data_IF_792048934237
#
_entry.id   IF_792048934237
#
_cell.length_a   1.000
_cell.length_b   1.000
_cell.length_c   1.000
_cell.angle_alpha   90.00
_cell.angle_beta   90.00
_cell.angle_gamma   90.00
#
_symmetry.space_group_name_H-M   'P 1'
#
loop_
_entity.id
_entity.type
_entity.pdbx_description
1 polymer ?
#
# COMPACT_ATOMS: atom_id res chain seq x y z
N UNK A 1 29.19 31.59 56.04
CA UNK A 1 28.14 30.83 55.43
C UNK A 1 28.17 30.52 53.87
N UNK A 2 28.44 29.57 53.61
CA UNK A 2 28.58 28.88 52.11
C UNK A 2 27.47 28.23 51.52
N UNK A 3 26.37 29.08 50.67
CA UNK A 3 25.45 28.23 49.89
C UNK A 3 25.90 28.03 49.31
N UNK A 4 26.12 26.18 48.85
CA UNK A 4 26.01 25.92 47.45
C UNK A 4 24.69 25.24 47.39
N UNK A 5 24.13 26.26 46.02
CA UNK A 5 23.07 25.78 45.29
C UNK A 5 23.32 24.77 43.89
N UNK A 6 23.41 23.53 44.23
CA UNK A 6 23.28 22.45 43.14
C UNK A 6 22.07 22.01 42.12
N UNK A 7 22.05 22.81 41.13
CA UNK A 7 21.38 23.18 40.02
C UNK A 7 21.13 21.57 39.40
N UNK A 8 20.35 20.72 39.70
CA UNK A 8 20.31 19.48 38.78
C UNK A 8 19.50 19.34 37.77
N UNK A 9 20.13 19.83 36.31
CA UNK A 9 19.33 19.98 35.16
C UNK A 9 19.63 18.54 35.05
N UNK A 10 17.83 17.86 35.66
CA UNK A 10 17.22 16.71 34.70
C UNK A 10 17.31 16.49 33.21
N UNK A 11 18.71 16.27 32.45
CA UNK A 11 18.43 15.74 31.07
C UNK A 11 16.95 14.77 31.35
N UNK A 12 16.18 15.30 31.12
CA UNK A 12 15.51 13.95 30.43
C UNK A 12 15.38 13.63 28.78
N UNK A 13 16.03 12.52 28.83
CA UNK A 13 16.34 12.33 27.15
C UNK A 13 15.29 11.57 26.98
N UNK A 14 14.45 12.16 25.93
CA UNK A 14 13.73 11.78 25.08
C UNK A 14 14.45 10.52 24.42
N UNK A 15 13.89 9.35 24.64
CA UNK A 15 13.87 8.01 23.73
C UNK A 15 13.10 8.32 22.93
N UNK A 16 13.23 9.20 21.53
CA UNK A 16 12.51 8.46 20.15
C UNK A 16 12.99 7.12 19.36
N UNK A 17 12.05 6.45 20.14
CA UNK A 17 12.00 4.83 19.84
C UNK A 17 11.28 5.23 18.29
N UNK A 18 12.23 4.95 17.23
CA UNK A 18 11.75 4.41 15.90
C UNK A 18 10.94 3.44 16.23
N UNK A 19 9.62 3.55 15.37
CA UNK A 19 8.68 1.88 15.26
C UNK A 19 9.16 1.64 13.82
N UNK A 20 9.88 0.28 13.75
CA UNK A 20 9.79 -0.42 12.81
C UNK A 20 8.44 -0.15 12.06
N UNK A 21 8.55 -0.05 10.24
CA UNK A 21 7.24 -0.38 9.46
C UNK A 21 7.70 -1.10 8.37
N UNK A 22 6.98 -2.17 8.18
CA UNK A 22 7.05 -3.23 7.35
C UNK A 22 5.65 -2.68 5.88
N UNK A 23 5.89 -2.84 4.67
CA UNK A 23 4.82 -2.05 3.50
C UNK A 23 4.97 -2.61 2.44
N UNK A 24 3.89 -3.12 1.94
CA UNK A 24 4.21 -3.84 0.23
C UNK A 24 4.24 -2.43 -0.83
N UNK A 25 4.72 -2.90 -1.59
CA UNK A 25 4.30 -1.58 -2.97
C UNK A 25 4.06 -2.89 -3.98
N UNK A 26 3.44 -2.30 -4.92
CA UNK A 26 3.35 -2.75 -6.34
C UNK A 26 2.65 -1.59 -7.85
N UNK A 27 2.80 -1.90 -9.01
CA UNK A 27 2.54 -1.12 -9.88
C UNK A 27 2.41 -2.27 -11.23
N UNK A 28 1.93 -1.98 -12.15
CA UNK A 28 1.69 -2.90 -13.45
C UNK A 28 0.60 -4.01 -13.59
N UNK A 29 -0.18 -3.49 -12.71
CA UNK A 29 -0.97 -4.42 -12.28
C UNK A 29 -2.13 -5.16 -13.46
N UNK A 30 -1.26 -5.91 -14.33
CA UNK A 30 -2.35 -6.03 -15.94
C UNK A 30 -2.93 -7.30 -15.76
N UNK A 31 -3.93 -7.72 -15.72
CA UNK A 31 -4.46 -8.61 -15.51
C UNK A 31 -4.53 -9.95 -17.22
N UNK A 32 -3.74 -11.00 -16.89
CA UNK A 32 -3.38 -11.60 -18.05
C UNK A 32 -3.83 -13.29 -17.68
N UNK A 33 -3.07 -13.78 -16.41
CA UNK A 33 -3.07 -14.90 -16.52
C UNK A 33 -3.11 -15.72 -14.54
N UNK A 34 -3.31 -16.48 -14.34
CA UNK A 34 -3.59 -17.09 -12.89
C UNK A 34 -2.33 -16.95 -12.35
N UNK A 35 -0.95 -17.59 -13.02
CA UNK A 35 0.17 -17.41 -12.57
C UNK A 35 0.59 -16.20 -12.05
N UNK A 36 0.06 -15.05 -13.10
CA UNK A 36 0.89 -13.93 -12.68
C UNK A 36 0.03 -13.25 -11.67
N UNK A 37 -1.53 -13.32 -11.99
CA UNK A 37 -2.13 -13.22 -10.53
C UNK A 37 -1.98 -13.54 -9.10
N UNK A 38 -1.26 -14.83 -8.83
CA UNK A 38 -0.69 -15.40 -7.87
C UNK A 38 -0.10 -14.64 -6.97
N UNK A 39 0.69 -13.56 -7.54
CA UNK A 39 1.68 -12.59 -6.60
C UNK A 39 0.88 -11.90 -5.71
N UNK A 40 -0.91 -11.35 -6.16
CA UNK A 40 -1.58 -10.88 -4.96
C UNK A 40 -1.55 -11.54 -3.83
N UNK A 41 -1.96 -13.03 -4.19
CA UNK A 41 -2.44 -13.91 -3.09
C UNK A 41 -1.22 -13.90 -2.14
N UNK A 42 -0.21 -14.01 -2.80
CA UNK A 42 1.52 -13.87 -2.07
C UNK A 42 1.52 -12.78 -1.23
N UNK A 43 1.37 -11.56 -1.57
CA UNK A 43 1.39 -10.20 -0.71
C UNK A 43 0.67 -10.36 0.32
N UNK A 44 -0.64 -10.87 -0.19
CA UNK A 44 -1.66 -10.93 1.00
C UNK A 44 -1.56 -11.45 1.68
N UNK A 45 -0.39 -12.67 2.13
CA UNK A 45 0.16 -13.20 3.24
C UNK A 45 0.74 -13.06 4.13
N UNK A 46 1.76 -11.58 3.26
CA UNK A 46 2.85 -10.84 3.71
C UNK A 46 1.89 -10.10 5.22
N UNK A 47 3.12 -10.03 6.33
CA UNK A 47 3.02 -8.95 7.33
C UNK A 47 3.07 -7.39 6.84
N UNK A 48 2.23 -6.99 7.19
CA UNK A 48 2.37 -5.31 6.34
C UNK A 48 1.13 -4.60 7.30
N UNK A 49 1.74 -3.22 7.16
CA UNK A 49 0.93 -2.42 7.71
C UNK A 49 -0.25 -1.72 6.80
N UNK A 50 0.36 -1.48 5.61
CA UNK A 50 -0.41 -1.30 4.41
C UNK A 50 0.50 -2.02 2.53
N UNK A 51 -0.62 -1.71 2.25
CA UNK A 51 -0.03 -1.73 0.38
C UNK A 51 -0.16 -0.84 -0.06
N UNK A 52 0.98 -0.27 -1.10
CA UNK A 52 0.55 0.95 -1.80
C UNK A 52 1.07 0.57 -3.19
N UNK A 53 -0.29 1.03 -4.09
CA UNK A 53 0.04 0.71 -5.40
C UNK A 53 0.63 2.18 -6.00
N UNK A 54 1.95 1.97 -6.88
CA UNK A 54 2.24 2.82 -7.47
C UNK A 54 2.19 3.24 -9.15
N UNK A 55 1.04 3.12 -9.30
CA UNK A 55 0.67 3.05 -10.89
C UNK A 55 0.32 1.94 -11.28
N UNK A 56 -0.22 2.22 -12.66
CA UNK A 56 -0.75 0.94 -13.03
C UNK A 56 -1.90 0.04 -13.23
N UNK A 57 -2.53 0.68 -12.50
CA UNK A 57 -3.78 -0.74 -11.08
C UNK A 57 -4.78 -0.78 -12.10
N UNK A 58 -4.94 -0.40 -12.95
CA UNK A 58 -5.54 -0.45 -14.16
C UNK A 58 -5.59 -0.78 -15.93
N UNK A 59 -5.68 -1.84 -16.64
CA UNK A 59 -4.84 -1.16 -17.81
C UNK A 59 -6.36 -1.59 -18.85
N UNK A 60 -6.41 -0.16 -19.89
CA UNK A 60 -7.47 0.09 -20.83
C UNK A 60 -7.10 -0.44 -22.28
N UNK A 61 -8.15 -1.28 -22.42
CA UNK A 61 -7.86 -1.33 -23.95
C UNK A 61 -8.71 -0.31 -25.23
N UNK A 62 -8.65 -0.63 -26.48
CA UNK A 62 -9.47 0.38 -27.04
C UNK A 62 -11.05 0.42 -26.70
N UNK A 63 -11.53 -0.40 -26.29
CA UNK A 63 -13.22 -0.56 -25.95
C UNK A 63 -13.57 -0.22 -24.41
N UNK A 64 -12.40 0.17 -23.45
CA UNK A 64 -12.51 0.36 -22.26
C UNK A 64 -12.37 2.06 -22.02
N UNK A 65 -11.79 2.65 -22.68
CA UNK A 65 -11.31 3.97 -22.86
C UNK A 65 -12.29 5.19 -23.72
N UNK A 66 -13.40 4.36 -24.42
CA UNK A 66 -14.46 5.02 -24.65
C UNK A 66 -15.50 6.25 -23.61
N UNK A 67 -15.45 5.68 -23.02
CA UNK A 67 -16.01 6.51 -22.02
C UNK A 67 -16.36 6.04 -20.36
N UNK A 68 -16.86 6.93 -19.32
CA UNK A 68 -16.48 6.69 -18.01
C UNK A 68 -17.56 5.56 -17.66
N UNK A 69 -17.82 4.66 -17.94
CA UNK A 69 -18.99 3.55 -17.86
C UNK A 69 -18.28 2.28 -18.33
N UNK A 70 -17.69 2.19 -19.21
CA UNK A 70 -16.62 1.55 -19.89
C UNK A 70 -15.08 1.66 -19.44
N UNK A 71 -14.77 2.60 -18.98
CA UNK A 71 -13.77 3.14 -17.62
C UNK A 71 -13.85 1.74 -16.30
N UNK A 72 -15.41 2.61 -16.13
CA UNK A 72 -15.61 1.34 -15.03
C UNK A 72 -15.88 -0.20 -14.76
N UNK A 73 -16.24 -0.18 -16.14
CA UNK A 73 -15.99 -1.52 -16.17
C UNK A 73 -15.10 -2.36 -16.30
N UNK A 74 -13.81 -1.75 -16.88
CA UNK A 74 -12.34 -1.94 -16.67
C UNK A 74 -11.60 -2.67 -15.55
N UNK A 75 -12.52 -1.56 -14.28
CA UNK A 75 -12.19 -1.36 -13.06
C UNK A 75 -12.90 -1.94 -12.67
N UNK A 76 -14.06 -2.54 -12.85
CA UNK A 76 -14.85 -3.52 -11.92
C UNK A 76 -14.37 -5.39 -12.73
N UNK A 77 -13.54 -4.99 -13.22
CA UNK A 77 -13.15 -6.58 -14.09
C UNK A 77 -11.86 -6.65 -13.11
N UNK A 78 -10.91 -5.93 -13.39
CA UNK A 78 -9.45 -6.07 -12.96
C UNK A 78 -9.59 -6.25 -11.54
N UNK A 79 -10.44 -5.53 -10.42
CA UNK A 79 -10.15 -5.59 -9.18
C UNK A 79 -11.57 -6.71 -8.90
N UNK A 80 -12.48 -7.37 -9.39
CA UNK A 80 -13.55 -8.46 -9.29
C UNK A 80 -12.45 -10.09 -8.55
N UNK A 81 -11.31 -10.42 -9.26
CA UNK A 81 -10.14 -11.27 -9.49
C UNK A 81 -10.06 -11.54 -7.38
N UNK A 82 -10.63 -12.96 -7.25
CA UNK A 82 -10.18 -13.67 -5.88
C UNK A 82 -8.69 -13.16 -5.53
N UNK A 83 -7.37 -13.26 -5.90
CA UNK A 83 -6.00 -12.73 -5.72
C UNK A 83 -6.42 -11.51 -5.40
N UNK A 84 -6.83 -10.14 -6.27
CA UNK A 84 -6.69 -9.20 -6.11
C UNK A 84 -7.55 -8.69 -4.84
N UNK A 85 -8.91 -9.57 -4.85
CA UNK A 85 -9.73 -9.34 -3.63
C UNK A 85 -8.85 -9.40 -2.09
N UNK A 86 -8.20 -10.44 -2.31
CA UNK A 86 -7.80 -11.22 -0.77
C UNK A 86 -6.37 -10.19 -0.68
N UNK A 87 -5.60 -9.39 -1.28
CA UNK A 87 -5.15 -8.47 -1.14
C UNK A 87 -5.45 -7.07 -0.69
N UNK A 88 -6.48 -6.58 -0.90
CA UNK A 88 -7.34 -5.88 -0.40
C UNK A 88 -7.79 -5.74 0.77
N UNK A 89 -8.17 -6.67 0.72
CA UNK A 89 -8.93 -7.50 2.10
C UNK A 89 -7.81 -7.73 3.41
N UNK A 90 -6.48 -8.39 3.05
CA UNK A 90 -5.34 -7.92 3.91
C UNK A 90 -4.98 -6.69 5.01
N UNK A 91 -5.30 -6.09 4.29
CA UNK A 91 -4.66 -4.28 4.74
C UNK A 91 -4.81 -3.49 4.24
N UNK A 92 -4.32 -2.18 4.79
CA UNK A 92 -4.88 -0.96 4.03
C UNK A 92 -4.14 -0.62 3.10
N UNK A 93 -5.38 -0.23 2.06
CA UNK A 93 -4.63 -0.04 0.37
C UNK A 93 -4.44 2.09 0.65
N UNK A 94 -3.63 2.06 -0.53
CA UNK A 94 -2.78 3.45 -0.80
C UNK A 94 -2.28 3.77 -2.23
N UNK A 95 -2.68 4.16 -2.38
CA UNK A 95 -3.41 4.67 -4.38
C UNK A 95 -2.68 5.91 -4.85
N UNK A 96 -1.71 5.61 -5.94
CA UNK A 96 -1.04 7.07 -7.15
C UNK A 96 -2.04 5.98 -8.33
N UNK A 97 -2.17 7.18 -9.73
CA UNK A 97 -2.19 6.52 -10.96
C UNK A 97 -0.46 6.69 -11.71
N UNK A 98 -1.27 5.87 -12.34
CA UNK A 98 0.27 6.49 -13.54
C UNK A 98 -0.17 6.48 -15.32
N UNK A 99 -0.09 6.34 -16.13
CA UNK A 99 -0.47 6.36 -17.18
C UNK A 99 -1.79 5.81 -18.30
#
# INVERSE_FOLDING_TARGET
MKYRLTWALGLAAWTMTAQPISFCVGSCADLRDDETESIFSRIAEEEKSFFLWLGDNVYFNQADWQNGETMRQAYDRRFATQPVQALLQSSRQLAIYDD
#
